data_IF_248023474061
#
_entry.id   IF_248023474061
#
_cell.length_a   1.000
_cell.length_b   1.000
_cell.length_c   1.000
_cell.angle_alpha   90.00
_cell.angle_beta   90.00
_cell.angle_gamma   90.00
#
_symmetry.space_group_name_H-M   'P 1'
#
loop_
_entity.id
_entity.type
_entity.pdbx_description
1 polymer ?
#
# COMPACT_ATOMS: atom_id res chain seq x y z
N UNK A 1 -15.93 18.50 22.09
CA UNK A 1 -15.05 17.65 21.40
C UNK A 1 -14.21 17.82 20.50
N UNK A 2 -12.71 17.18 20.55
CA UNK A 2 -11.47 17.92 20.07
C UNK A 2 -11.62 18.12 18.42
N UNK A 3 -11.02 19.16 18.27
CA UNK A 3 -10.56 19.53 16.96
C UNK A 3 -9.20 19.13 16.59
N UNK A 4 -8.94 18.34 15.83
CA UNK A 4 -7.79 18.04 15.20
C UNK A 4 -7.35 18.96 14.08
N UNK A 5 -5.87 18.77 13.75
CA UNK A 5 -5.53 19.56 12.63
C UNK A 5 -5.95 18.55 11.27
N UNK A 6 -7.05 19.24 10.35
CA UNK A 6 -7.21 18.20 9.31
C UNK A 6 -6.13 18.30 8.08
N UNK A 7 -4.90 18.64 8.57
CA UNK A 7 -4.00 18.75 7.57
C UNK A 7 -3.14 17.46 7.54
N UNK A 8 -2.70 16.43 8.42
CA UNK A 8 -2.11 15.30 7.98
C UNK A 8 -3.14 14.24 7.51
N UNK A 9 -4.50 14.55 7.56
CA UNK A 9 -5.79 13.27 7.02
C UNK A 9 -5.49 14.22 5.34
N UNK A 10 -5.42 15.38 4.84
CA UNK A 10 -5.42 16.13 3.43
C UNK A 10 -4.07 15.47 3.06
N UNK A 11 -2.42 15.03 3.80
CA UNK A 11 -1.34 15.24 3.41
C UNK A 11 -1.45 13.64 2.84
N UNK A 12 -1.71 12.63 3.84
CA UNK A 12 -1.82 11.16 3.88
C UNK A 12 -2.66 10.65 3.05
N UNK A 13 -4.02 11.20 3.09
CA UNK A 13 -5.23 10.86 1.76
C UNK A 13 -4.74 11.39 0.19
N UNK A 14 -3.89 12.27 0.42
CA UNK A 14 -3.09 12.73 -1.23
C UNK A 14 -2.41 11.85 -1.52
N UNK A 15 -1.41 11.33 -0.59
CA UNK A 15 -0.34 10.49 -0.66
C UNK A 15 -0.58 9.24 -1.20
N UNK A 16 -1.92 9.03 -0.57
CA UNK A 16 -2.46 7.26 -0.93
C UNK A 16 -2.71 7.24 -1.96
N UNK A 17 -4.12 8.24 -2.52
CA UNK A 17 -4.50 8.46 -3.66
C UNK A 17 -3.78 8.38 -4.77
N UNK A 18 -2.34 9.64 -4.60
CA UNK A 18 -1.76 9.61 -5.50
C UNK A 18 -0.58 8.24 -6.07
N UNK A 19 -0.74 7.25 -4.83
CA UNK A 19 -0.16 6.35 -4.95
C UNK A 19 -1.04 5.10 -5.54
N UNK A 20 -2.51 4.82 -5.10
CA UNK A 20 -3.20 4.05 -5.83
C UNK A 20 -3.25 4.50 -7.36
N UNK A 21 -3.66 5.89 -7.72
CA UNK A 21 -3.56 6.10 -9.17
C UNK A 21 -2.14 5.86 -9.90
N UNK A 22 -1.33 5.40 -9.46
CA UNK A 22 -0.02 5.26 -10.14
C UNK A 22 -0.02 4.56 -10.32
N UNK A 23 -0.05 3.21 -9.56
CA UNK A 23 -0.18 1.76 -9.24
C UNK A 23 -1.17 1.33 -10.59
N UNK A 24 -2.46 1.96 -10.84
CA UNK A 24 -3.66 1.66 -11.90
C UNK A 24 -2.85 2.33 -13.11
N UNK A 25 -2.13 3.21 -13.50
CA UNK A 25 -1.43 3.97 -14.57
C UNK A 25 -0.22 2.74 -15.16
N UNK A 26 0.43 2.60 -14.13
CA UNK A 26 1.71 2.09 -14.30
C UNK A 26 2.25 0.79 -13.33
N UNK A 27 1.56 -0.08 -13.70
CA UNK A 27 1.27 -1.31 -12.43
C UNK A 27 2.63 -2.09 -12.64
N UNK A 28 3.88 -1.87 -13.57
CA UNK A 28 4.81 -2.70 -14.06
C UNK A 28 5.67 -2.60 -12.79
N UNK A 29 6.15 -1.08 -12.63
CA UNK A 29 7.10 -0.83 -11.78
C UNK A 29 6.81 -0.89 -10.52
N UNK A 30 5.47 -1.13 -10.42
CA UNK A 30 4.95 -0.94 -8.82
C UNK A 30 5.46 -2.47 -7.72
N UNK A 31 5.43 -3.36 -8.46
CA UNK A 31 6.19 -4.77 -7.96
C UNK A 31 7.33 -4.52 -7.03
N UNK A 32 8.49 -3.89 -7.58
CA UNK A 32 9.64 -3.36 -6.73
C UNK A 32 9.28 -2.42 -5.69
N UNK A 33 8.14 -1.92 -5.93
CA UNK A 33 7.91 -0.84 -5.12
C UNK A 33 7.31 -1.39 -3.48
N UNK A 34 6.56 -2.09 -4.43
CA UNK A 34 5.29 -3.23 -3.15
C UNK A 34 6.86 -3.37 -2.21
N UNK A 35 7.46 -4.19 -3.17
CA UNK A 35 8.55 -5.20 -2.47
C UNK A 35 8.46 -6.69 -2.50
N UNK A 36 7.57 -6.92 -3.72
CA UNK A 36 7.45 -8.52 -4.13
C UNK A 36 7.98 -8.64 -5.79
N UNK A 37 8.12 -10.03 -5.90
CA UNK A 37 9.23 -10.04 -6.63
C UNK A 37 7.93 -9.99 -8.02
N UNK A 38 7.70 -10.24 -9.53
CA UNK A 38 7.20 -10.48 -10.53
C UNK A 38 6.48 -11.78 -10.49
N UNK A 39 5.01 -12.21 -10.22
CA UNK A 39 4.59 -13.00 -10.59
C UNK A 39 5.21 -14.18 -11.90
N UNK A 40 5.54 -15.65 -12.35
CA UNK A 40 5.79 -16.58 -12.83
C UNK A 40 4.68 -16.09 -13.90
N UNK A 41 5.36 -16.13 -15.35
CA UNK A 41 4.33 -16.08 -16.10
C UNK A 41 3.48 -17.67 -16.18
N UNK A 42 2.28 -17.87 -15.82
CA UNK A 42 1.21 -18.73 -15.79
C UNK A 42 2.06 -19.94 -17.38
N UNK A 43 2.60 -20.86 -17.28
CA UNK A 43 3.60 -21.71 -17.79
C UNK A 43 2.88 -22.18 -18.92
N UNK A 44 2.37 -21.33 -20.03
CA UNK A 44 2.34 -22.05 -21.65
C UNK A 44 3.62 -23.21 -21.49
N UNK A 45 2.68 -24.37 -21.49
CA UNK A 45 3.64 -25.66 -21.68
C UNK A 45 3.99 -25.67 -23.17
N UNK A 46 5.56 -25.62 -23.47
CA UNK A 46 6.17 -26.41 -24.67
C UNK A 46 7.59 -25.92 -24.19
N UNK A 47 8.61 -26.96 -24.33
CA UNK A 47 9.47 -27.45 -25.24
C UNK A 47 10.37 -26.57 -25.00
N UNK A 48 11.87 -27.07 -25.15
CA UNK A 48 13.02 -27.10 -25.38
C UNK A 48 14.04 -25.39 -25.11
N UNK A 49 14.99 -25.59 -24.44
CA UNK A 49 16.09 -25.08 -24.55
C UNK A 49 15.97 -23.64 -25.28
N UNK A 50 16.76 -23.39 -23.59
CA UNK A 50 17.34 -21.69 -24.05
C UNK A 50 17.73 -21.08 -22.63
N UNK A 51 19.44 -21.28 -22.14
CA UNK A 51 18.92 -20.29 -21.07
C UNK A 51 19.28 -18.46 -21.18
N UNK A 52 17.94 -18.06 -21.57
CA UNK A 52 17.57 -16.84 -21.61
C UNK A 52 16.83 -16.59 -20.32
N UNK A 53 17.25 -15.10 -19.44
CA UNK A 53 16.60 -14.84 -18.81
C UNK A 53 14.90 -14.58 -19.16
N UNK A 54 14.34 -15.09 -17.98
CA UNK A 54 12.59 -15.01 -18.68
C UNK A 54 12.18 -13.63 -18.93
N UNK A 55 11.45 -13.01 -20.07
CA UNK A 55 11.06 -11.74 -20.19
C UNK A 55 10.32 -10.98 -18.86
N UNK A 56 10.55 -9.66 -18.85
CA UNK A 56 9.61 -9.49 -17.25
C UNK A 56 8.20 -9.98 -17.00
N UNK A 57 8.09 -10.61 -16.08
CA UNK A 57 6.63 -11.36 -15.69
C UNK A 57 5.63 -10.55 -16.14
N UNK A 58 4.72 -11.28 -16.54
CA UNK A 58 3.26 -10.70 -16.79
C UNK A 58 2.70 -9.52 -15.73
N UNK A 59 2.14 -8.70 -15.91
CA UNK A 59 2.12 -7.45 -14.67
C UNK A 59 0.78 -8.45 -14.52
N UNK A 60 0.47 -9.14 -12.78
CA UNK A 60 -0.74 -9.62 -12.44
C UNK A 60 -1.45 -8.18 -12.20
N UNK A 61 -3.05 -8.96 -12.46
CA UNK A 61 -4.31 -8.32 -12.27
C UNK A 61 -4.33 -7.57 -11.06
N UNK A 62 -3.50 -8.61 -9.59
CA UNK A 62 -3.42 -7.70 -7.96
C UNK A 62 -2.69 -6.51 -7.96
N UNK A 63 -1.67 -6.02 -9.40
CA UNK A 63 -1.44 -4.83 -8.81
C UNK A 63 -2.17 -3.36 -9.49
N UNK A 64 -3.67 -4.04 -9.99
CA UNK A 64 -4.27 -2.83 -10.41
C UNK A 64 -5.65 -3.06 -9.09
N UNK A 65 -5.72 -4.25 -8.62
CA UNK A 65 -6.66 -4.21 -6.99
C UNK A 65 -5.78 -3.66 -6.05
N UNK A 66 -4.57 -3.74 -6.17
CA UNK A 66 -3.50 -2.59 -4.92
C UNK A 66 -3.77 -1.24 -5.29
N UNK A 67 -3.80 -0.56 -6.49
CA UNK A 67 -4.37 0.55 -6.57
C UNK A 67 -5.43 0.99 -6.70
N UNK A 68 -6.49 0.32 -7.02
CA UNK A 68 -7.31 0.16 -6.46
C UNK A 68 -8.03 0.60 -4.99
N UNK A 69 -7.62 -0.44 -4.12
CA UNK A 69 -7.22 -0.70 -2.87
C UNK A 69 -6.44 1.02 -1.77
N UNK A 70 -5.25 1.35 -2.63
CA UNK A 70 -4.57 2.93 -2.23
C UNK A 70 -5.30 3.93 -2.69
N UNK A 71 -6.01 3.83 -3.61
CA UNK A 71 -7.18 4.77 -3.98
C UNK A 71 -8.34 5.11 -3.08
N UNK A 72 -8.85 4.14 -3.17
CA UNK A 72 -10.19 3.68 -2.02
C UNK A 72 -9.69 4.41 -0.58
N UNK A 73 -8.86 4.46 -0.39
CA UNK A 73 -7.98 4.55 1.36
C UNK A 73 -7.47 5.99 1.12
N UNK A 74 -7.02 6.46 0.03
CA UNK A 74 -6.81 7.93 -0.06
C UNK A 74 -8.03 8.93 0.20
N UNK A 75 -8.93 8.71 -0.93
CA UNK A 75 -10.85 8.99 -0.75
C UNK A 75 -11.23 8.63 0.21
N UNK A 76 -11.47 7.59 0.97
CA UNK A 76 -12.28 8.04 2.37
C UNK A 76 -11.25 8.33 3.55
N UNK A 77 -10.33 8.41 3.83
CA UNK A 77 -9.83 9.47 4.22
C UNK A 77 -9.82 11.03 3.87
N UNK A 78 -9.83 11.54 2.60
CA UNK A 78 -9.78 12.95 2.38
C UNK A 78 -11.27 12.76 2.78
N UNK A 79 -12.27 12.50 2.37
CA UNK A 79 -14.16 12.25 2.30
C UNK A 79 -14.45 12.92 3.83
N UNK A 80 -13.92 11.74 4.29
CA UNK A 80 -13.79 11.85 6.28
C UNK A 80 -13.39 12.98 6.67
N UNK A 81 -12.25 13.81 6.70
CA UNK A 81 -12.28 14.48 7.23
C UNK A 81 -12.79 15.85 6.46
N UNK A 82 -13.09 15.80 5.32
CA UNK A 82 -14.04 16.76 4.28
C UNK A 82 -15.28 17.33 5.20
N UNK A 83 -15.94 16.39 5.59
CA UNK A 83 -17.22 15.77 6.37
C UNK A 83 -16.70 16.21 7.89
N UNK A 84 -15.87 16.68 8.24
CA UNK A 84 -15.62 16.91 9.86
C UNK A 84 -15.62 15.25 10.32
N UNK A 85 -15.82 14.12 10.11
CA UNK A 85 -15.52 12.98 11.00
C UNK A 85 -14.72 12.88 11.72
N UNK A 86 -13.86 13.84 12.56
CA UNK A 86 -13.46 13.36 13.17
C UNK A 86 -12.80 11.82 14.11
N UNK A 87 -13.91 11.21 14.42
CA UNK A 87 -13.94 10.00 15.28
C UNK A 87 -13.36 8.94 13.99
N UNK A 88 -14.21 8.88 12.65
CA UNK A 88 -13.96 7.94 11.70
C UNK A 88 -12.68 7.97 11.00
N UNK A 89 -12.14 9.32 10.79
CA UNK A 89 -10.07 9.35 10.88
C UNK A 89 -9.81 8.77 11.45
N UNK A 90 -9.70 9.02 12.60
CA UNK A 90 -9.28 8.18 14.21
C UNK A 90 -9.12 6.53 13.55
N UNK A 91 -10.57 6.51 13.55
CA UNK A 91 -10.62 4.86 13.47
C UNK A 91 -9.61 4.28 12.06
N UNK A 92 -9.96 5.14 10.77
CA UNK A 92 -9.61 4.59 9.73
C UNK A 92 -8.20 4.57 9.55
N UNK A 93 -7.29 5.71 10.26
CA UNK A 93 -5.97 5.70 10.27
C UNK A 93 -5.42 4.51 11.28
N UNK A 94 -6.22 4.18 12.39
CA UNK A 94 -5.58 2.60 12.95
C UNK A 94 -6.12 1.34 11.78
N UNK A 95 -7.13 1.30 11.44
CA UNK A 95 -7.40 0.58 10.21
C UNK A 95 -6.11 0.47 9.34
N UNK A 96 -5.46 1.77 9.18
CA UNK A 96 -4.33 1.62 7.79
C UNK A 96 -3.14 1.71 8.43
N UNK A 97 -3.04 1.73 10.07
CA UNK A 97 -1.90 0.59 10.70
C UNK A 97 -1.76 -0.72 10.32
N UNK A 98 -2.97 -1.21 10.65
CA UNK A 98 -3.13 -2.78 10.75
C UNK A 98 -2.46 -3.17 9.76
N UNK A 99 -3.47 -2.32 7.95
CA UNK A 99 -3.19 -2.79 6.69
C UNK A 99 -1.47 -2.48 6.41
N UNK A 100 -0.71 -1.77 6.57
CA UNK A 100 0.43 -1.46 6.70
C UNK A 100 1.54 -2.28 7.62
N UNK A 101 0.83 -3.17 8.95
CA UNK A 101 1.58 -4.25 9.36
C UNK A 101 1.71 -5.67 8.40
N UNK A 102 0.45 -5.85 8.15
CA UNK A 102 -0.23 -6.99 7.29
C UNK A 102 1.25 -6.92 5.73
N UNK A 103 0.90 -5.70 5.53
CA UNK A 103 2.01 -5.81 4.23
C UNK A 103 3.37 -6.09 4.22
N UNK A 104 3.68 -5.30 5.55
CA UNK A 104 5.38 -5.59 6.02
C UNK A 104 5.43 -6.51 6.31
N UNK A 105 4.27 -7.78 6.64
CA UNK A 105 4.64 -9.28 6.86
C UNK A 105 4.21 -9.89 5.90
N UNK A 106 3.89 -9.84 4.55
CA UNK A 106 3.59 -10.34 3.61
C UNK A 106 4.64 -10.37 3.26
N UNK A 107 5.14 -8.75 2.98
CA UNK A 107 6.36 -8.21 1.83
C UNK A 107 7.57 -8.87 2.71
N UNK A 108 7.80 -9.14 3.93
CA UNK A 108 9.16 -10.12 4.73
C UNK A 108 8.97 -11.17 4.16
N UNK A 109 7.83 -11.96 4.15
CA UNK A 109 7.48 -13.70 4.17
C UNK A 109 7.88 -13.68 2.42
N UNK A 110 7.28 -12.92 1.44
CA UNK A 110 6.97 -13.67 0.01
C UNK A 110 8.22 -12.95 -0.95
N UNK A 111 8.71 -11.41 -0.22
CA UNK A 111 9.90 -10.62 -1.11
C UNK A 111 10.85 -11.43 -1.82
N UNK A 112 11.80 -12.43 -1.00
CA UNK A 112 12.93 -12.93 -1.36
C UNK A 112 14.23 -12.13 -0.59
N UNK A 113 15.39 -12.72 -0.82
CA UNK A 113 16.29 -11.87 0.12
C UNK A 113 16.42 -10.45 -0.44
N UNK A 114 16.25 -10.06 -1.55
CA UNK A 114 16.59 -8.81 -2.35
C UNK A 114 15.00 -8.02 -2.29
N UNK A 115 14.05 -8.12 -1.76
CA UNK A 115 13.12 -7.48 -1.38
C UNK A 115 12.53 -7.39 -0.24
N UNK A 116 12.74 -8.22 0.69
CA UNK A 116 12.20 -8.29 2.18
C UNK A 116 12.32 -7.20 2.92
N UNK A 117 13.65 -6.35 2.39
CA UNK A 117 14.17 -4.91 3.00
C UNK A 117 13.04 -3.99 3.51
N UNK A 118 12.05 -4.30 2.35
CA UNK A 118 10.63 -3.57 1.37
C UNK A 118 9.71 -3.75 2.60
N UNK A 119 9.79 -4.55 3.13
CA UNK A 119 9.10 -4.85 4.34
C UNK A 119 8.82 -3.45 5.68
N UNK A 120 10.27 -3.48 5.73
CA UNK A 120 10.52 -2.19 6.60
C UNK A 120 9.62 -0.72 6.27
N UNK A 121 9.38 -0.49 5.18
CA UNK A 121 8.80 0.73 4.21
C UNK A 121 6.99 0.91 5.14
N UNK A 122 6.42 -1.08 4.85
CA UNK A 122 5.27 -1.05 5.13
C UNK A 122 5.60 -0.64 7.12
N UNK A 123 6.50 -1.29 7.32
CA UNK A 123 5.90 -0.79 9.18
C UNK A 123 6.12 0.22 9.64
N UNK A 124 7.04 0.95 8.71
CA UNK A 124 7.00 2.72 8.99
C UNK A 124 5.70 3.34 8.75
N UNK A 125 5.09 2.91 7.44
CA UNK A 125 3.93 3.40 7.35
C UNK A 125 2.02 2.55 8.92
N UNK A 126 2.94 1.70 9.01
CA UNK A 126 2.37 1.02 10.25
C UNK A 126 2.23 2.24 11.79
N UNK A 127 3.64 2.13 11.74
CA UNK A 127 3.85 3.14 13.20
C UNK A 127 3.70 4.69 12.74
N UNK A 128 3.74 5.00 11.67
CA UNK A 128 2.64 6.39 11.74
C UNK A 128 1.40 6.96 11.56
N UNK A 129 1.01 5.87 11.16
CA UNK A 129 -0.21 5.87 11.28
C UNK A 129 -0.90 5.79 12.46
N UNK A 130 -0.40 4.33 13.11
CA UNK A 130 -0.46 3.96 14.61
C UNK A 130 -0.66 4.82 15.70
N UNK A 131 0.64 5.85 15.76
CA UNK A 131 0.96 6.12 15.86
C UNK A 131 0.00 7.99 16.16
N UNK A 132 -0.09 8.40 15.41
CA UNK A 132 -1.21 9.49 14.91
C UNK A 132 -2.32 9.60 15.21
N UNK A 133 -3.13 8.02 14.94
CA UNK A 133 -4.23 7.53 15.93
C UNK A 133 -4.58 7.70 17.12
N UNK A 134 -3.13 6.55 17.69
CA UNK A 134 -3.07 6.89 19.38
C UNK A 134 -3.07 8.03 19.97
N UNK A 135 -2.34 8.78 19.28
CA UNK A 135 -2.47 10.44 19.71
C UNK A 135 -3.12 11.44 19.59
N UNK A 136 -4.18 11.30 18.28
CA UNK A 136 -5.93 11.66 18.32
C UNK A 136 -6.59 10.82 19.63
N UNK A 137 -6.34 10.03 20.08
CA UNK A 137 -7.08 9.09 20.90
C UNK A 137 -6.75 9.35 22.76
N UNK A 138 -5.85 10.04 23.02
CA UNK A 138 -4.93 10.69 24.05
C UNK A 138 -5.11 12.02 24.36
N UNK A 139 -5.43 12.78 23.43
CA UNK A 139 -5.21 14.18 23.50
C UNK A 139 -7.03 14.86 23.32
#
# INVERSE_FOLDING_TARGET
MTTFSPLPAYILGSLTLALGCHALARPGPEYPRFGLPFEPAASSASTHGSKRTPPPGAVSPLMYIKGIRETSYGLTLLALQYYGQETAVTIFAGVCALVGLADGFVVWANGGEALKTKAFGHWITCVGFGAWAWWRVCA
#
